data_IF_140468203995
#
_entry.id   IF_140468203995
#
_cell.length_a   1.000
_cell.length_b   1.000
_cell.length_c   1.000
_cell.angle_alpha   90.00
_cell.angle_beta   90.00
_cell.angle_gamma   90.00
#
_symmetry.space_group_name_H-M   'P 1'
#
loop_
_entity.id
_entity.type
_entity.pdbx_description
1 polymer ?
#
# COMPACT_ATOMS: atom_id res chain seq x y z
N UNK A 1 4.14 -1.46 -20.62
CA UNK A 1 4.87 -1.97 -19.62
C UNK A 1 3.74 -2.56 -18.79
N UNK A 2 3.90 -4.08 -18.30
CA UNK A 2 2.40 -4.74 -17.81
C UNK A 2 3.11 -4.96 -16.35
N UNK A 3 1.74 -4.66 -15.42
CA UNK A 3 2.22 -4.84 -13.91
C UNK A 3 1.64 -6.27 -13.99
N UNK A 4 3.04 -6.86 -12.88
CA UNK A 4 3.21 -8.08 -11.68
C UNK A 4 2.81 -7.82 -10.68
N UNK A 5 2.34 -9.09 -10.28
CA UNK A 5 2.18 -8.89 -8.59
C UNK A 5 2.55 -9.72 -8.19
N UNK A 6 3.77 -10.36 -8.73
CA UNK A 6 4.81 -11.51 -8.05
C UNK A 6 5.65 -12.13 -9.24
N UNK A 7 6.79 -12.14 -8.93
CA UNK A 7 7.87 -13.13 -9.74
C UNK A 7 7.98 -14.53 -9.23
N UNK A 8 8.02 -15.18 -10.06
CA UNK A 8 8.48 -16.88 -9.67
C UNK A 8 10.18 -17.05 -10.98
N UNK A 9 10.71 -16.96 -10.34
CA UNK A 9 12.42 -16.94 -10.97
C UNK A 9 13.33 -18.52 -10.89
N UNK A 10 13.53 -18.73 -11.71
CA UNK A 10 14.65 -19.85 -11.39
C UNK A 10 15.86 -19.43 -11.56
N UNK A 11 16.75 -19.76 -10.22
CA UNK A 11 18.06 -19.47 -10.40
C UNK A 11 18.65 -19.68 -11.43
N UNK A 12 19.04 -20.99 -11.93
CA UNK A 12 19.10 -21.63 -13.05
C UNK A 12 19.18 -20.98 -14.48
N UNK A 13 19.48 -20.02 -15.01
CA UNK A 13 18.74 -19.74 -16.69
C UNK A 13 20.08 -19.73 -17.80
N UNK A 14 20.24 -19.79 -18.70
CA UNK A 14 21.28 -19.41 -19.74
C UNK A 14 21.45 -17.73 -19.54
N UNK A 15 22.39 -17.51 -19.87
CA UNK A 15 22.44 -15.95 -20.44
C UNK A 15 22.64 -15.32 -18.88
N UNK A 16 21.76 -15.31 -18.12
CA UNK A 16 21.70 -14.62 -16.88
C UNK A 16 20.96 -15.32 -15.97
N UNK A 17 21.74 -15.33 -14.72
CA UNK A 17 21.49 -15.88 -13.69
C UNK A 17 20.05 -15.10 -13.22
N UNK A 18 19.03 -16.18 -12.14
CA UNK A 18 18.18 -15.64 -11.60
C UNK A 18 18.06 -13.89 -10.31
N UNK A 19 19.36 -14.50 -9.53
CA UNK A 19 20.06 -13.13 -8.48
C UNK A 19 20.13 -11.74 -9.39
N UNK A 20 21.13 -12.36 -10.58
CA UNK A 20 21.54 -10.87 -11.02
C UNK A 20 20.04 -10.27 -12.00
N UNK A 21 18.77 -11.03 -12.42
CA UNK A 21 17.58 -10.53 -13.24
C UNK A 21 16.90 -10.36 -12.08
N UNK A 22 17.10 -10.49 -10.89
CA UNK A 22 16.15 -10.54 -9.60
C UNK A 22 16.76 -8.73 -9.06
N UNK A 23 17.99 -8.82 -8.91
CA UNK A 23 18.87 -7.34 -8.94
C UNK A 23 18.53 -6.33 -9.42
N UNK A 24 18.52 -6.90 -11.35
CA UNK A 24 17.75 -5.58 -12.21
C UNK A 24 16.03 -5.33 -11.89
N UNK A 25 15.52 -5.91 -11.50
CA UNK A 25 14.17 -5.93 -11.78
C UNK A 25 14.39 -4.84 -10.27
N UNK A 26 14.26 -5.48 -9.75
CA UNK A 26 13.82 -4.59 -8.09
C UNK A 26 14.65 -2.68 -7.76
N UNK A 27 15.66 -2.64 -9.02
CA UNK A 27 16.14 -1.25 -9.48
C UNK A 27 15.22 -0.93 -10.04
N UNK A 28 13.80 -1.25 -10.60
CA UNK A 28 12.77 -0.37 -11.14
C UNK A 28 11.30 -0.70 -10.97
N UNK A 29 11.49 -1.76 -10.10
CA UNK A 29 10.21 -2.14 -9.66
C UNK A 29 10.44 -2.82 -8.04
N UNK A 30 9.22 -2.35 -7.21
CA UNK A 30 9.26 -3.56 -5.83
C UNK A 30 8.23 -4.29 -6.58
N UNK A 31 8.27 -5.58 -6.79
CA UNK A 31 7.68 -6.66 -6.79
C UNK A 31 8.52 -7.68 -5.93
N UNK A 32 7.40 -8.50 -5.83
CA UNK A 32 8.07 -9.87 -4.65
C UNK A 32 8.25 -11.02 -5.66
N UNK A 33 9.31 -11.53 -4.90
CA UNK A 33 9.78 -12.55 -5.86
C UNK A 33 10.14 -14.27 -5.17
N UNK A 34 9.59 -15.16 -5.61
CA UNK A 34 10.14 -16.46 -4.96
C UNK A 34 10.69 -16.80 -6.39
N UNK A 35 12.21 -17.39 -5.49
CA UNK A 35 12.98 -18.26 -6.41
C UNK A 35 13.55 -19.89 -6.86
N UNK A 36 13.17 -20.54 -7.17
CA UNK A 36 13.44 -21.69 -7.65
C UNK A 36 14.93 -22.08 -7.23
N UNK A 37 15.24 -23.46 -6.84
CA UNK A 37 16.35 -23.21 -6.67
C UNK A 37 16.46 -25.23 -6.81
N UNK A 38 17.61 -25.62 -7.48
CA UNK A 38 17.99 -26.90 -7.71
C UNK A 38 18.93 -27.68 -6.39
N UNK A 39 19.18 -26.43 -5.32
CA UNK A 39 20.10 -26.70 -4.82
C UNK A 39 19.74 -26.01 -2.88
N UNK A 40 19.60 -26.84 -2.07
CA UNK A 40 19.14 -26.53 -0.30
C UNK A 40 20.20 -25.88 0.17
N UNK A 41 21.48 -25.28 -0.56
CA UNK A 41 22.60 -25.07 0.21
C UNK A 41 22.40 -23.46 0.78
N UNK A 42 22.45 -23.82 2.35
CA UNK A 42 22.30 -22.58 3.06
C UNK A 42 22.44 -21.24 2.54
N UNK A 43 23.99 -21.05 1.94
CA UNK A 43 24.71 -19.78 1.14
C UNK A 43 23.79 -19.21 0.10
N UNK A 44 22.98 -19.88 -0.73
CA UNK A 44 22.14 -19.27 -1.28
C UNK A 44 21.25 -18.70 -0.85
N UNK A 45 20.39 -19.19 0.22
CA UNK A 45 19.53 -18.62 1.01
C UNK A 45 19.78 -17.30 1.16
N UNK A 46 20.99 -17.50 2.01
CA UNK A 46 22.08 -15.77 2.82
C UNK A 46 21.70 -14.69 1.72
N UNK A 47 22.33 -15.12 0.17
CA UNK A 47 22.59 -13.98 -0.81
C UNK A 47 21.29 -13.73 -0.95
N UNK A 48 20.19 -14.54 -0.89
CA UNK A 48 18.79 -14.19 -1.82
C UNK A 48 18.08 -13.22 -0.31
N UNK A 49 18.14 -13.02 0.95
CA UNK A 49 18.08 -12.23 2.01
C UNK A 49 18.15 -11.13 1.72
N UNK A 50 19.77 -10.90 1.57
CA UNK A 50 20.31 -9.60 0.82
C UNK A 50 19.52 -8.94 -0.17
N UNK A 51 19.05 -9.33 -1.16
CA UNK A 51 18.33 -9.41 -2.61
C UNK A 51 16.97 -8.78 -2.09
N UNK A 52 16.73 -9.08 -1.09
CA UNK A 52 14.82 -8.64 -0.63
C UNK A 52 13.97 -9.84 -1.23
N UNK A 53 14.77 -11.01 -1.35
CA UNK A 53 13.60 -12.23 -1.63
C UNK A 53 12.52 -12.48 -0.88
N UNK A 54 11.55 -12.59 -1.27
CA UNK A 54 10.25 -12.86 -0.44
C UNK A 54 10.26 -14.79 0.14
N UNK A 55 10.64 -15.49 -0.94
CA UNK A 55 10.63 -17.14 -0.96
C UNK A 55 11.77 -17.65 -1.42
N UNK A 56 11.93 -19.03 -1.20
CA UNK A 56 12.74 -20.18 -1.65
C UNK A 56 11.94 -21.70 -2.07
N UNK A 57 11.93 -21.87 -3.18
CA UNK A 57 10.75 -23.03 -2.95
C UNK A 57 12.06 -24.29 -3.84
N UNK A 58 12.68 -25.04 -3.27
CA UNK A 58 13.61 -26.21 -3.85
C UNK A 58 12.58 -27.36 -4.69
N UNK A 59 13.53 -27.15 -5.75
CA UNK A 59 13.23 -28.11 -6.89
C UNK A 59 13.75 -29.51 -5.98
N UNK A 60 12.98 -30.50 -6.53
CA UNK A 60 11.25 -30.82 -7.13
C UNK A 60 10.64 -30.02 -6.21
N UNK A 61 9.55 -29.35 -6.76
CA UNK A 61 8.37 -29.29 -5.43
C UNK A 61 6.82 -29.25 -6.27
N UNK A 62 6.16 -29.28 -5.06
CA UNK A 62 4.67 -29.74 -5.55
C UNK A 62 4.01 -28.35 -5.84
N UNK A 63 3.18 -28.34 -7.39
CA UNK A 63 2.50 -27.40 -8.02
C UNK A 63 1.52 -26.91 -6.72
N UNK A 64 0.89 -27.13 -5.68
CA UNK A 64 0.27 -26.82 -4.60
C UNK A 64 0.95 -26.09 -3.61
N UNK A 65 2.15 -26.79 -3.34
CA UNK A 65 3.24 -26.06 -2.44
C UNK A 65 3.56 -24.35 -3.04
N UNK A 66 4.06 -24.81 -4.38
CA UNK A 66 4.44 -23.23 -4.99
C UNK A 66 3.01 -22.14 -4.92
N UNK A 67 1.65 -22.96 -5.54
CA UNK A 67 0.61 -21.75 -5.21
C UNK A 67 0.18 -21.48 -3.94
N UNK A 68 0.76 -22.31 -2.65
CA UNK A 68 0.59 -21.98 -1.62
C UNK A 68 1.49 -20.86 -1.05
N UNK A 69 2.20 -20.74 -1.45
CA UNK A 69 3.20 -19.50 -0.99
C UNK A 69 3.30 -18.21 -1.78
N UNK A 70 2.51 -18.46 -2.75
CA UNK A 70 2.41 -17.70 -3.98
C UNK A 70 1.15 -16.60 -3.05
N UNK A 71 0.27 -17.45 -2.60
CA UNK A 71 -0.49 -17.15 -2.05
C UNK A 71 -0.56 -16.55 -0.85
N UNK A 72 0.41 -16.79 0.05
CA UNK A 72 0.64 -16.31 1.46
C UNK A 72 1.56 -14.89 1.16
N UNK A 73 2.39 -14.98 -0.06
CA UNK A 73 2.88 -13.29 -0.43
C UNK A 73 2.25 -12.60 -0.72
N UNK A 74 1.18 -12.98 -1.21
CA UNK A 74 0.42 -11.83 -2.18
C UNK A 74 -1.08 -11.09 -0.83
N UNK A 75 -0.88 -12.46 -0.03
CA UNK A 75 -1.91 -11.99 1.17
C UNK A 75 -1.07 -11.13 2.09
N UNK A 76 0.16 -11.49 2.31
CA UNK A 76 1.11 -10.44 3.02
C UNK A 76 1.41 -8.83 2.93
N UNK A 77 2.05 -8.64 1.38
CA UNK A 77 2.03 -7.45 0.62
C UNK A 77 0.67 -6.91 0.43
N UNK A 78 -0.54 -7.96 0.30
CA UNK A 78 -1.83 -6.77 0.15
C UNK A 78 -2.18 -6.11 1.73
N UNK A 79 -1.52 -6.98 2.60
CA UNK A 79 -1.83 -6.23 3.74
C UNK A 79 -1.03 -5.27 3.99
N UNK A 80 0.53 -4.95 3.41
CA UNK A 80 1.03 -3.98 3.51
C UNK A 80 0.44 -2.38 3.11
N UNK A 81 -0.05 -3.20 1.51
CA UNK A 81 -0.27 -2.19 0.52
C UNK A 81 -1.82 -1.62 0.69
N UNK A 82 -2.52 -2.20 1.88
CA UNK A 82 -3.64 -2.30 2.61
C UNK A 82 -4.02 -1.08 3.75
N UNK A 83 -2.19 -1.14 4.27
CA UNK A 83 -1.81 -0.29 5.70
C UNK A 83 -1.40 0.87 5.32
N UNK A 84 -1.70 1.97 5.53
CA UNK A 84 -1.17 3.56 5.74
C UNK A 84 -0.41 3.78 6.59
N UNK A 85 0.63 4.00 7.19
CA UNK A 85 1.08 4.48 8.37
C UNK A 85 1.83 5.99 7.82
N UNK A 86 1.73 6.99 8.86
CA UNK A 86 2.64 8.49 9.12
C UNK A 86 2.43 8.49 10.34
N UNK A 87 3.69 8.67 11.28
CA UNK A 87 4.00 9.09 12.27
C UNK A 87 3.12 7.92 12.71
N UNK A 88 2.06 8.45 14.00
CA UNK A 88 1.06 7.60 14.96
C UNK A 88 0.03 6.90 14.52
N UNK A 89 0.00 8.16 13.29
CA UNK A 89 -1.53 7.94 12.35
C UNK A 89 -1.41 6.31 11.47
N UNK A 90 -2.21 5.40 11.60
CA UNK A 90 -2.20 3.95 10.92
C UNK A 90 -3.25 3.95 10.51
N UNK A 91 -3.93 3.90 9.39
CA UNK A 91 -5.44 3.82 8.35
C UNK A 91 -5.14 1.74 7.61
N UNK A 92 -5.68 0.75 8.22
CA UNK A 92 -5.44 -0.06 7.83
C UNK A 92 -7.15 -0.34 6.98
N UNK A 93 -7.03 -0.24 5.67
CA UNK A 93 -8.24 -0.27 4.41
C UNK A 93 -9.04 -2.03 4.44
N UNK A 94 -8.15 -2.72 4.81
CA UNK A 94 -8.79 -4.45 5.17
C UNK A 94 -9.73 -4.26 6.04
N UNK A 95 -9.52 -3.68 7.53
CA UNK A 95 -10.10 -3.70 8.80
C UNK A 95 -11.18 -2.61 8.86
N UNK A 96 -10.84 -1.50 7.76
CA UNK A 96 -11.52 -0.32 7.74
C UNK A 96 -10.74 0.42 9.67
N UNK A 97 -9.67 0.19 9.73
CA UNK A 97 -9.70 0.85 11.17
C UNK A 97 -8.62 1.67 11.09
N UNK A 98 -8.89 2.58 11.44
CA UNK A 98 -7.61 4.23 12.22
C UNK A 98 -7.34 3.92 13.39
N UNK A 99 -6.26 3.73 13.65
CA UNK A 99 -5.55 4.35 15.10
C UNK A 99 -4.56 5.84 14.80
N UNK A 100 -4.57 6.87 16.22
CA UNK A 100 -4.00 7.59 16.56
C UNK A 100 -3.40 6.77 17.38
N UNK A 101 -1.64 6.87 17.70
CA UNK A 101 -0.84 6.99 18.82
C UNK A 101 -1.05 5.46 19.00
N UNK A 102 -1.59 4.11 18.52
CA UNK A 102 -2.12 2.45 18.62
C UNK A 102 -3.14 2.90 19.30
N UNK A 103 -4.20 3.76 19.55
CA UNK A 103 -5.18 3.59 19.95
C UNK A 103 -6.95 3.72 18.60
N UNK A 104 -7.09 2.61 19.16
CA UNK A 104 -8.21 2.83 17.53
C UNK A 104 -9.37 4.10 17.84
N UNK A 105 -9.70 4.91 17.20
CA UNK A 105 -10.66 5.61 16.91
C UNK A 105 -11.44 5.22 15.71
N UNK A 106 -13.22 6.13 16.11
CA UNK A 106 -13.81 5.97 15.44
C UNK A 106 -14.34 7.03 14.69
N UNK A 107 -14.48 7.07 13.15
CA UNK A 107 -14.93 7.83 12.23
C UNK A 107 -15.92 7.20 11.68
N UNK A 108 -17.27 7.75 11.34
CA UNK A 108 -18.22 7.55 10.31
C UNK A 108 -17.44 7.63 9.01
N UNK A 109 -18.40 6.60 8.18
CA UNK A 109 -18.58 6.03 7.08
C UNK A 109 -17.62 6.78 5.96
N UNK A 110 -18.51 8.26 6.43
CA UNK A 110 -18.11 9.16 5.26
C UNK A 110 -16.28 9.89 5.37
N UNK A 111 -16.37 10.08 6.88
CA UNK A 111 -15.25 10.57 7.51
C UNK A 111 -14.43 9.65 7.14
N UNK A 112 -14.10 8.18 6.91
CA UNK A 112 -13.43 7.19 6.95
C UNK A 112 -12.66 7.13 5.24
N UNK A 113 -14.11 7.18 4.25
CA UNK A 113 -14.00 7.69 2.70
C UNK A 113 -13.32 8.60 2.17
N UNK A 114 -13.28 9.72 2.64
CA UNK A 114 -12.65 10.91 2.76
C UNK A 114 -11.39 10.81 3.19
N UNK A 115 -10.82 10.31 4.68
CA UNK A 115 -9.37 9.73 4.81
C UNK A 115 -8.99 9.33 3.58
N UNK A 116 -9.37 8.15 3.73
CA UNK A 116 -8.70 7.04 2.54
C UNK A 116 -8.29 7.59 1.16
N UNK A 117 -9.70 8.44 0.70
CA UNK A 117 -9.79 9.64 -0.52
C UNK A 117 -8.18 10.26 -0.14
N UNK A 118 -7.93 10.77 0.77
CA UNK A 118 -7.00 11.89 0.72
C UNK A 118 -5.84 11.26 1.02
N UNK A 119 -5.53 10.40 1.63
CA UNK A 119 -4.14 9.88 1.95
C UNK A 119 -3.82 8.91 0.12
N UNK A 120 -4.63 8.48 -0.15
CA UNK A 120 -4.58 7.41 -1.55
C UNK A 120 -4.11 8.63 -2.69
N UNK A 121 -4.32 9.75 -2.40
CA UNK A 121 -3.57 10.98 -3.22
C UNK A 121 -3.29 11.76 -2.52
N UNK A 122 -2.15 11.34 -1.77
CA UNK A 122 -1.45 11.86 -0.71
C UNK A 122 -0.62 13.41 -1.87
N UNK A 123 0.09 14.52 -1.10
CA UNK A 123 0.24 15.39 -1.87
C UNK A 123 -0.13 15.71 -2.83
N UNK A 124 -1.42 15.31 -3.47
CA UNK A 124 -1.98 16.05 -4.42
C UNK A 124 -3.53 17.11 -4.06
N UNK A 125 -3.51 18.04 -4.40
CA UNK A 125 -4.04 19.29 -4.10
C UNK A 125 -5.71 18.52 -4.99
N UNK A 126 -6.63 18.11 -3.99
CA UNK A 126 -8.02 17.89 -4.53
C UNK A 126 -9.19 19.08 -4.04
N UNK A 127 -9.85 19.62 -5.40
CA UNK A 127 -11.15 20.15 -5.42
C UNK A 127 -12.42 20.03 -4.18
N UNK A 128 -12.89 20.74 -4.01
CA UNK A 128 -14.45 20.46 -2.90
C UNK A 128 -15.01 19.21 -4.19
N UNK A 129 -14.99 19.77 -5.10
CA UNK A 129 -16.14 19.04 -5.72
C UNK A 129 -15.58 17.69 -6.90
N UNK A 130 -14.20 17.35 -6.51
CA UNK A 130 -13.38 15.83 -7.22
C UNK A 130 -14.03 15.73 -5.31
N UNK A 131 -13.67 15.92 -4.55
CA UNK A 131 -14.04 15.51 -2.77
C UNK A 131 -15.37 15.02 -3.24
N UNK A 132 -16.31 15.44 -3.48
CA UNK A 132 -18.18 15.93 -3.14
C UNK A 132 -18.64 14.51 -4.25
N UNK A 133 -17.79 14.70 -5.40
CA UNK A 133 -17.99 13.56 -6.36
C UNK A 133 -17.92 12.21 -6.45
N UNK A 134 -16.27 12.11 -5.59
CA UNK A 134 -15.49 10.75 -5.41
C UNK A 134 -16.48 10.09 -3.69
N UNK A 135 -16.74 10.62 -3.02
CA UNK A 135 -17.47 10.11 -2.11
C UNK A 135 -18.74 10.24 -1.68
N UNK A 136 -19.60 11.34 -2.31
CA UNK A 136 -21.45 10.88 -2.27
C UNK A 136 -21.54 10.75 -3.68
N UNK A 137 -20.64 10.54 -4.50
CA UNK A 137 -21.51 10.14 -5.98
C UNK A 137 -21.59 11.38 -6.69
N UNK A 138 -22.34 11.04 -8.11
CA UNK A 138 -22.75 12.81 -9.25
C UNK A 138 -23.82 13.19 -8.50
N UNK A 139 -24.85 12.07 -8.04
CA UNK A 139 -26.48 12.66 -7.43
C UNK A 139 -26.34 13.25 -6.23
N UNK A 140 -25.19 13.67 -5.96
CA UNK A 140 -25.56 14.29 -4.58
C UNK A 140 -25.47 15.97 -4.41
N UNK A 141 -26.65 16.52 -4.14
CA UNK A 141 -27.50 17.68 -4.15
C UNK A 141 -26.94 18.16 -3.27
N UNK A 142 -25.42 18.26 -2.36
CA UNK A 142 -25.30 18.78 -1.39
C UNK A 142 -23.88 20.44 -1.82
N UNK A 143 -23.77 21.32 -0.76
CA UNK A 143 -23.09 22.12 -0.93
C UNK A 143 -21.93 22.31 -0.58
N UNK A 144 -20.73 22.68 -1.18
CA UNK A 144 -19.27 22.10 -0.97
C UNK A 144 -18.86 22.79 0.03
N UNK A 145 -19.88 23.47 1.19
CA UNK A 145 -19.49 23.08 2.63
C UNK A 145 -19.78 22.31 3.29
N UNK A 146 -20.87 20.97 2.60
CA UNK A 146 -20.79 19.95 2.83
C UNK A 146 -19.40 19.08 3.26
N UNK A 147 -18.19 19.41 2.57
CA UNK A 147 -17.00 18.85 2.46
C UNK A 147 -16.14 19.55 3.81
N UNK A 148 -15.89 21.13 4.05
CA UNK A 148 -15.55 21.40 4.77
C UNK A 148 -16.03 21.00 6.54
N UNK A 149 -17.35 20.69 6.07
CA UNK A 149 -17.88 20.24 7.72
C UNK A 149 -17.14 18.72 8.34
N UNK A 150 -17.20 18.18 7.31
CA UNK A 150 -16.53 16.85 7.31
C UNK A 150 -14.74 16.41 7.59
N UNK A 151 -14.09 17.49 7.00
CA UNK A 151 -13.15 18.28 7.51
C UNK A 151 -12.67 18.61 8.40
N UNK A 152 -13.63 19.66 9.09
CA UNK A 152 -13.49 19.66 10.68
C UNK A 152 -13.32 18.64 11.29
N UNK A 153 -14.75 17.73 11.12
CA UNK A 153 -14.96 16.94 12.24
C UNK A 153 -13.63 16.00 12.05
N UNK A 154 -13.24 15.23 10.58
CA UNK A 154 -11.80 14.58 10.67
C UNK A 154 -10.76 15.10 11.08
N UNK A 155 -10.74 16.31 11.27
CA UNK A 155 -9.45 17.23 12.02
C UNK A 155 -9.58 16.60 13.06
N UNK A 156 -10.88 16.97 13.85
CA UNK A 156 -10.43 16.87 14.87
C UNK A 156 -10.80 15.57 15.63
N UNK A 157 -11.29 14.50 14.97
CA UNK A 157 -10.88 13.23 15.29
C UNK A 157 -9.36 12.51 15.33
N UNK A 158 -8.42 13.27 14.51
CA UNK A 158 -7.14 13.02 13.91
C UNK A 158 -6.45 13.41 14.79
N UNK A 159 -6.82 14.39 15.74
CA UNK A 159 -6.36 14.82 17.11
C UNK A 159 -4.65 15.79 16.72
N UNK A 160 -3.24 15.45 16.80
CA UNK A 160 -1.88 16.15 16.73
C UNK A 160 -1.97 15.88 14.97
N UNK A 161 -2.73 14.98 14.73
CA UNK A 161 -2.51 14.75 13.09
C UNK A 161 -3.18 15.15 12.09
N UNK A 162 -4.03 15.84 12.85
CA UNK A 162 -4.63 17.09 11.63
C UNK A 162 -3.83 18.03 10.65
N UNK A 163 -2.99 18.04 11.39
CA UNK A 163 -1.30 18.95 10.43
C UNK A 163 -1.55 18.07 9.03
N UNK A 164 -1.48 16.99 9.24
CA UNK A 164 -1.53 16.45 7.68
C UNK A 164 -2.41 16.75 6.43
N UNK A 165 -3.50 16.71 6.32
CA UNK A 165 -4.75 17.35 6.18
C UNK A 165 -4.72 19.09 6.02
N UNK A 166 -4.33 19.32 5.00
CA UNK A 166 -4.04 20.98 4.46
C UNK A 166 -4.98 21.76 3.62
N UNK A 167 -4.95 22.88 3.70
CA UNK A 167 -6.28 23.40 3.14
C UNK A 167 -5.62 24.46 1.91
N UNK A 168 -5.62 24.21 0.80
CA UNK A 168 -5.07 24.61 -0.44
C UNK A 168 -6.00 25.74 -0.49
N UNK A 169 -5.85 27.02 -0.39
CA UNK A 169 -6.65 28.41 -0.67
C UNK A 169 -7.05 27.84 -1.91
N UNK A 170 -8.71 28.72 -2.23
CA UNK A 170 -8.95 28.56 -3.54
C UNK A 170 -9.27 27.25 -4.33
N UNK A 171 -8.65 25.94 -3.77
CA UNK A 171 -8.89 24.39 -4.35
C UNK A 171 -9.60 23.68 -3.47
N UNK A 172 -8.79 23.43 -2.46
CA UNK A 172 -9.39 22.51 -1.67
C UNK A 172 -8.76 21.95 -0.37
N UNK A 173 -8.64 20.78 -0.57
CA UNK A 173 -7.57 19.75 0.74
C UNK A 173 -6.48 19.24 0.51
N UNK A 174 -5.81 18.64 0.80
CA UNK A 174 -4.55 17.78 0.64
C UNK A 174 -4.19 17.17 1.75
N UNK A 175 -3.95 15.77 1.05
CA UNK A 175 -3.17 15.03 2.70
C UNK A 175 -1.72 15.84 2.75
N UNK A 176 -0.88 16.27 2.99
CA UNK A 176 0.63 16.70 2.74
C UNK A 176 1.52 15.52 3.81
N UNK A 177 2.12 14.88 3.32
CA UNK A 177 2.95 13.86 4.19
C UNK A 177 4.75 13.70 3.36
N UNK A 178 6.03 14.06 3.89
CA UNK A 178 6.92 14.05 3.40
C UNK A 178 7.68 12.99 4.01
N UNK A 179 8.31 12.44 3.52
CA UNK A 179 9.23 11.01 4.44
C UNK A 179 10.58 11.85 4.47
#
# INVERSE_FOLDING_TARGET
QENFDIIIMDIMMPKMDGYQACKEIKKIKDVPFIMLSARSEEYDKLIGFDLGIDDYVTKPFSPKELVARVKAILKRNATDNYTYKFEGLTINDLAHEVRVDDKKINLTPKEYDLLKYLVTNKNIALSREQLLTNIWGYDFFGDDRTIDTHIKTLRNSLGKYRKFIVTVRAIGYKFEYHN
#
